data_IF_183054421793
#
_entry.id   IF_183054421793
#
_cell.length_a   1.000
_cell.length_b   1.000
_cell.length_c   1.000
_cell.angle_alpha   90.00
_cell.angle_beta   90.00
_cell.angle_gamma   90.00
#
_symmetry.space_group_name_H-M   'P 1'
#
loop_
_entity.id
_entity.type
_entity.pdbx_description
1 polymer ?
#
# COMPACT_ATOMS: atom_id res chain seq x y z
N UNK A 1 61.14 6.74 -8.27
CA UNK A 1 59.82 6.31 -9.18
C UNK A 1 59.02 6.06 -7.80
N UNK A 2 57.55 7.20 -7.31
CA UNK A 2 57.23 6.72 -6.97
C UNK A 2 55.67 6.31 -7.48
N UNK A 3 55.08 5.10 -7.15
CA UNK A 3 54.16 4.23 -7.84
C UNK A 3 53.11 5.47 -7.57
N UNK A 4 52.83 6.30 -8.61
CA UNK A 4 51.46 7.35 -8.85
C UNK A 4 50.30 7.01 -8.98
N UNK A 5 49.97 5.26 -9.67
CA UNK A 5 48.56 4.83 -9.73
C UNK A 5 48.27 4.08 -8.44
N UNK A 6 48.46 3.94 -7.67
CA UNK A 6 47.68 3.12 -6.40
C UNK A 6 46.95 4.04 -5.67
N UNK A 7 47.13 5.03 -5.51
CA UNK A 7 46.53 5.86 -4.89
C UNK A 7 45.18 6.61 -5.46
N UNK A 8 45.12 6.80 -6.39
CA UNK A 8 44.51 6.93 -7.60
C UNK A 8 43.12 5.93 -7.81
N UNK A 9 43.32 4.14 -7.60
CA UNK A 9 42.57 3.31 -8.19
C UNK A 9 42.11 3.27 -6.88
N UNK A 10 42.60 3.21 -5.89
CA UNK A 10 41.48 3.19 -4.01
C UNK A 10 40.72 4.56 -3.98
N UNK A 11 40.75 5.69 -4.50
CA UNK A 11 39.62 6.86 -4.06
C UNK A 11 38.84 6.38 -5.32
N UNK A 12 38.81 5.94 -6.19
CA UNK A 12 37.54 5.81 -7.47
C UNK A 12 37.07 4.70 -7.18
N UNK A 13 37.22 3.65 -6.11
CA UNK A 13 36.81 3.00 -5.81
C UNK A 13 35.86 3.19 -4.51
N UNK A 14 36.51 3.71 -3.78
CA UNK A 14 35.57 4.29 -2.35
C UNK A 14 34.93 5.46 -3.24
N UNK A 15 35.14 6.44 -3.97
CA UNK A 15 33.64 7.05 -4.70
C UNK A 15 32.45 6.09 -5.13
N UNK A 16 32.83 5.26 -6.07
CA UNK A 16 32.03 3.93 -6.67
C UNK A 16 31.37 3.29 -5.56
N UNK A 17 31.95 2.87 -4.42
CA UNK A 17 31.12 2.21 -3.17
C UNK A 17 30.42 2.91 -2.78
N UNK A 18 30.68 4.38 -2.43
CA UNK A 18 29.81 5.05 -1.76
C UNK A 18 28.77 5.35 -2.61
N UNK A 19 28.53 5.96 -3.58
CA UNK A 19 27.34 5.78 -4.93
C UNK A 19 26.49 4.57 -4.82
N UNK A 20 26.74 3.27 -5.14
CA UNK A 20 26.18 1.39 -5.10
C UNK A 20 25.40 1.95 -4.10
N UNK A 21 26.28 2.33 -2.66
CA UNK A 21 25.26 1.89 -1.23
C UNK A 21 24.31 2.98 -1.09
N UNK A 22 24.64 4.10 -1.73
CA UNK A 22 23.26 5.18 -1.50
C UNK A 22 22.47 4.67 -2.88
N UNK A 23 22.24 4.36 -3.55
CA UNK A 23 21.38 3.61 -4.61
C UNK A 23 20.58 2.45 -4.18
N UNK A 24 21.52 1.57 -3.15
CA UNK A 24 20.69 0.36 -2.49
C UNK A 24 19.95 0.98 -1.34
N UNK A 25 20.72 1.73 -0.42
CA UNK A 25 20.13 2.45 0.61
C UNK A 25 18.86 3.31 0.51
N UNK A 26 18.28 3.62 -0.55
CA UNK A 26 17.23 4.05 -1.14
C UNK A 26 16.18 3.28 -1.67
N UNK A 27 16.48 2.61 -2.45
CA UNK A 27 15.94 1.19 -2.91
C UNK A 27 15.17 0.28 -1.86
N UNK A 28 15.88 0.31 -0.66
CA UNK A 28 16.22 -0.64 0.46
C UNK A 28 14.64 0.24 1.39
N UNK A 29 14.92 1.79 1.30
CA UNK A 29 14.01 2.55 1.82
C UNK A 29 12.55 2.27 1.75
N UNK A 30 12.47 2.91 0.18
CA UNK A 30 11.21 2.53 -0.83
C UNK A 30 10.63 1.37 -0.67
N UNK A 31 11.60 0.06 -0.66
CA UNK A 31 10.83 -0.72 -0.56
C UNK A 31 10.28 -1.26 1.12
N UNK A 32 11.19 -1.04 2.05
CA UNK A 32 10.53 -1.20 3.27
C UNK A 32 9.26 -0.15 3.64
N UNK A 33 9.47 1.27 3.51
CA UNK A 33 8.22 1.62 2.96
C UNK A 33 7.00 1.04 2.64
N UNK A 34 6.93 0.57 1.18
CA UNK A 34 5.90 -0.04 0.73
C UNK A 34 5.80 -1.24 1.36
N UNK A 35 6.42 -2.31 2.22
CA UNK A 35 6.50 -3.10 2.91
C UNK A 35 5.22 -2.69 3.87
N UNK A 36 5.92 -2.20 4.74
CA UNK A 36 5.02 -1.42 5.75
C UNK A 36 3.80 -0.57 4.88
N UNK A 37 3.62 -0.26 4.63
CA UNK A 37 2.30 0.58 4.20
C UNK A 37 1.48 -0.30 3.62
N UNK A 38 1.77 -1.45 2.50
CA UNK A 38 0.60 -1.95 1.77
C UNK A 38 0.84 -3.75 2.22
N UNK A 39 1.78 -3.92 2.58
CA UNK A 39 2.50 -5.43 3.12
C UNK A 39 1.18 -6.01 4.11
N UNK A 40 1.12 -5.41 5.44
CA UNK A 40 -0.08 -6.25 5.74
C UNK A 40 -1.69 -6.18 5.43
N UNK A 41 -2.12 -5.22 4.23
CA UNK A 41 -3.02 -4.79 4.03
C UNK A 41 -3.26 -5.97 2.56
N UNK A 42 -1.72 -5.92 2.00
CA UNK A 42 -2.13 -7.38 1.25
C UNK A 42 -2.66 -8.33 1.67
N UNK A 43 -1.77 -8.66 2.81
CA UNK A 43 -1.78 -9.92 3.00
C UNK A 43 -3.18 -10.37 4.01
N UNK A 44 -3.65 -9.15 4.68
CA UNK A 44 -5.18 -9.15 5.09
C UNK A 44 -6.31 -9.61 3.83
N UNK A 45 -6.29 -8.90 3.14
CA UNK A 45 -7.31 -8.89 1.82
C UNK A 45 -7.05 -9.95 0.88
N UNK A 46 -5.73 -10.87 1.01
CA UNK A 46 -6.14 -11.94 0.56
C UNK A 46 -6.52 -13.51 1.34
N UNK A 47 -6.19 -12.99 2.95
CA UNK A 47 -7.23 -13.70 4.27
C UNK A 47 -9.26 -13.15 3.12
N UNK A 48 -9.29 -12.26 3.40
CA UNK A 48 -10.70 -12.11 3.21
C UNK A 48 -11.22 -11.85 1.48
N UNK A 49 -10.54 -12.45 0.67
CA UNK A 49 -10.94 -12.86 -0.56
C UNK A 49 -10.92 -11.86 -1.60
N UNK A 50 -9.99 -11.30 -1.51
CA UNK A 50 -9.51 -10.08 -2.02
C UNK A 50 -9.19 -10.08 -3.90
N UNK A 51 -9.86 -9.20 -4.18
CA UNK A 51 -9.29 -9.57 -6.18
C UNK A 51 -8.13 -9.24 -6.12
N UNK A 52 -7.40 -9.55 -6.71
CA UNK A 52 -5.62 -9.28 -6.72
C UNK A 52 -4.99 -8.30 -5.86
N UNK A 53 -5.15 -8.81 -4.42
CA UNK A 53 -4.64 -7.92 -3.18
C UNK A 53 -3.23 -7.41 -3.45
N UNK A 54 -2.17 -8.20 -4.20
CA UNK A 54 -0.94 -8.22 -4.64
C UNK A 54 -0.56 -7.22 -5.37
N UNK A 55 -1.40 -6.33 -5.99
CA UNK A 55 -1.04 -5.96 -7.17
C UNK A 55 -0.55 -4.22 -6.46
N UNK A 56 -1.38 -3.80 -5.62
CA UNK A 56 -1.21 -2.89 -5.08
C UNK A 56 0.79 -2.78 -4.28
N UNK A 57 0.82 -3.86 -3.73
CA UNK A 57 2.08 -4.26 -3.00
C UNK A 57 3.33 -3.77 -4.50
N UNK A 58 2.93 -4.97 -5.52
CA UNK A 58 4.43 -4.85 -6.27
C UNK A 58 3.89 -3.94 -7.39
N UNK A 59 3.05 -2.82 -7.14
CA UNK A 59 2.84 -1.24 -8.22
C UNK A 59 3.76 -0.63 -7.12
N UNK A 60 3.58 -0.45 -5.87
CA UNK A 60 4.28 0.32 -4.82
C UNK A 60 5.82 0.01 -4.79
N UNK A 61 6.04 -1.24 -4.50
CA UNK A 61 7.75 -1.52 -4.61
C UNK A 61 8.37 -1.27 -5.65
N UNK A 62 7.98 -1.35 -6.86
CA UNK A 62 8.44 -1.17 -8.10
C UNK A 62 8.72 0.53 -8.22
N UNK A 63 7.74 1.34 -7.79
CA UNK A 63 7.45 3.16 -7.55
C UNK A 63 8.47 3.70 -6.87
N UNK A 64 8.17 3.08 -5.94
CA UNK A 64 8.80 4.03 -4.32
C UNK A 64 10.21 3.26 -4.32
N UNK A 65 10.65 1.74 -4.86
CA UNK A 65 11.81 1.56 -4.39
C UNK A 65 12.88 2.24 -6.04
N UNK A 66 12.17 2.53 -7.32
CA UNK A 66 12.75 3.80 -8.19
C UNK A 66 12.88 4.84 -7.51
N UNK A 67 12.04 5.40 -7.43
CA UNK A 67 12.23 7.00 -6.78
C UNK A 67 13.36 7.08 -5.43
N UNK A 68 13.15 5.90 -4.55
CA UNK A 68 13.82 5.85 -3.25
C UNK A 68 15.65 5.76 -3.90
N UNK A 69 15.87 4.87 -5.12
CA UNK A 69 17.07 4.54 -5.41
C UNK A 69 17.58 5.69 -6.32
N UNK A 70 16.87 6.14 -7.19
CA UNK A 70 17.25 7.80 -7.69
C UNK A 70 17.68 8.75 -6.36
N UNK A 71 16.83 8.98 -5.58
CA UNK A 71 17.01 10.06 -4.44
C UNK A 71 18.24 9.47 -3.92
N UNK A 72 18.61 8.38 -3.83
CA UNK A 72 20.03 7.87 -2.41
C UNK A 72 20.59 7.71 -3.47
N UNK A 73 21.22 7.51 -4.45
CA UNK A 73 22.26 7.48 -5.31
C UNK A 73 22.23 9.02 -5.96
N UNK A 74 21.66 10.41 -5.99
CA UNK A 74 21.64 11.54 -5.89
C UNK A 74 22.77 12.02 -4.56
N UNK A 75 21.79 11.91 -3.71
CA UNK A 75 22.02 12.37 -2.60
C UNK A 75 23.49 11.99 -2.12
N UNK A 76 24.08 10.59 -2.34
CA UNK A 76 25.32 10.15 -1.98
C UNK A 76 26.31 10.84 -2.78
N UNK A 77 25.96 11.10 -4.18
CA UNK A 77 26.64 11.80 -5.35
C UNK A 77 27.05 13.00 -4.81
N UNK A 78 25.84 13.67 -4.23
CA UNK A 78 26.11 15.49 -4.22
C UNK A 78 27.12 15.21 -2.95
N UNK A 79 26.63 14.64 -1.38
CA UNK A 79 27.57 14.58 -0.48
C UNK A 79 27.44 15.54 0.57
N UNK A 80 26.48 16.11 0.60
CA UNK A 80 25.44 17.23 1.40
C UNK A 80 24.25 17.11 1.75
N UNK A 81 24.46 17.52 3.13
CA UNK A 81 23.51 17.15 3.94
C UNK A 81 21.90 17.79 3.57
N UNK A 82 22.30 18.73 3.10
CA UNK A 82 21.24 20.17 2.78
C UNK A 82 20.74 19.36 1.54
N UNK A 83 21.61 18.65 0.48
CA UNK A 83 20.77 18.67 -1.02
C UNK A 83 20.30 17.06 -0.60
N UNK A 84 20.90 16.64 0.26
CA UNK A 84 20.23 14.77 0.62
C UNK A 84 18.75 15.23 1.18
N UNK A 85 18.73 16.08 2.03
CA UNK A 85 17.54 16.46 2.74
C UNK A 85 16.32 16.84 1.36
N UNK A 86 16.75 17.85 0.69
CA UNK A 86 16.00 18.54 -0.19
C UNK A 86 15.40 17.59 -1.36
N UNK A 87 16.38 16.29 -1.35
CA UNK A 87 15.99 15.27 -2.80
C UNK A 87 14.75 14.46 -1.84
N UNK A 88 15.01 13.96 -0.52
CA UNK A 88 14.13 13.04 0.13
C UNK A 88 13.36 13.87 0.21
N UNK A 89 12.94 15.29 0.79
CA UNK A 89 11.49 15.92 1.01
C UNK A 89 10.58 15.55 -0.36
N UNK A 90 11.62 15.92 -1.68
CA UNK A 90 10.82 15.33 -3.02
C UNK A 90 10.38 14.01 -3.08
N UNK A 91 11.00 13.13 -2.45
CA UNK A 91 10.46 11.65 -2.63
C UNK A 91 9.63 11.34 -1.92
N UNK A 92 9.77 12.17 -0.64
CA UNK A 92 8.36 12.16 0.46
C UNK A 92 6.75 12.37 -0.38
N UNK A 93 6.97 13.38 -1.39
CA UNK A 93 6.06 14.04 -1.69
C UNK A 93 5.42 12.85 -2.87
N UNK A 94 6.47 12.09 -3.57
CA UNK A 94 6.38 11.10 -4.37
C UNK A 94 5.41 9.62 -3.88
N UNK A 95 6.00 9.40 -2.33
CA UNK A 95 5.56 8.62 -1.53
C UNK A 95 3.95 8.96 -0.98
N UNK A 96 3.67 10.15 -0.48
CA UNK A 96 2.36 10.63 -0.03
C UNK A 96 1.39 10.44 -1.22
N UNK A 97 2.29 11.38 -2.24
CA UNK A 97 1.13 10.86 -3.50
C UNK A 97 0.79 9.29 -3.84
N UNK A 98 1.78 8.49 -3.75
CA UNK A 98 1.62 6.98 -4.73
C UNK A 98 0.98 6.69 -3.16
N UNK A 99 0.44 6.46 -2.07
CA UNK A 99 -0.34 6.40 -0.35
C UNK A 99 -1.42 6.49 -1.50
N UNK A 100 -2.17 7.45 -2.05
CA UNK A 100 -3.15 7.76 -2.29
C UNK A 100 -3.71 7.20 -3.87
N UNK A 101 -2.95 7.28 -4.42
CA UNK A 101 -3.53 7.21 -6.06
C UNK A 101 -2.97 5.83 -6.09
N UNK A 102 -2.52 5.07 -5.41
CA UNK A 102 -2.25 3.50 -6.02
C UNK A 102 -3.25 2.62 -5.85
N UNK A 103 -3.84 2.94 -4.44
CA UNK A 103 -5.19 2.19 -3.89
C UNK A 103 -6.14 3.06 -4.79
N UNK A 104 -6.21 4.11 -4.57
CA UNK A 104 -7.61 4.79 -5.65
C UNK A 104 -7.75 4.91 -7.29
N UNK A 105 -6.28 4.87 -7.69
CA UNK A 105 -6.57 5.25 -9.33
C UNK A 105 -5.32 4.02 -10.18
N UNK A 106 -4.30 3.56 -9.45
CA UNK A 106 -3.37 2.86 -10.14
C UNK A 106 -3.97 1.63 -10.36
N UNK A 107 -4.15 1.10 -9.13
CA UNK A 107 -4.55 -0.26 -9.09
C UNK A 107 -5.92 -0.49 -9.51
N UNK A 108 -6.97 0.63 -9.82
CA UNK A 108 -8.09 -0.23 -9.98
C UNK A 108 -7.84 0.41 -11.60
N UNK A 109 -6.75 0.97 -12.12
CA UNK A 109 -6.73 0.86 -13.79
C UNK A 109 -5.86 0.05 -14.15
N UNK A 110 -5.12 -0.95 -13.61
CA UNK A 110 -4.46 -2.01 -13.72
C UNK A 110 -5.52 -3.70 -13.57
N UNK A 111 -6.29 -3.51 -12.86
CA UNK A 111 -7.62 -4.46 -12.98
C UNK A 111 -8.11 -4.13 -13.57
N UNK A 112 -8.71 -2.72 -14.42
CA UNK A 112 -9.76 -2.99 -15.74
C UNK A 112 -9.17 -3.33 -16.61
N UNK A 113 -7.47 -3.22 -17.12
CA UNK A 113 -6.84 -3.74 -17.96
C UNK A 113 -6.58 -5.11 -18.20
N UNK A 114 -6.84 -5.78 -17.03
CA UNK A 114 -6.94 -7.33 -16.55
C UNK A 114 -8.10 -7.97 -16.77
N UNK A 115 -9.05 -6.88 -15.99
CA UNK A 115 -10.80 -7.72 -16.33
C UNK A 115 -11.35 -6.04 -16.79
N UNK A 116 -11.63 -6.59 -18.09
CA UNK A 116 -12.19 -5.77 -18.93
C UNK A 116 -13.77 -5.64 -18.39
N UNK A 117 -14.47 -6.65 -17.54
CA UNK A 117 -15.69 -6.76 -17.38
C UNK A 117 -16.66 -5.85 -15.88
N UNK A 118 -14.97 -5.11 -15.22
CA UNK A 118 -15.10 -4.33 -14.05
C UNK A 118 -15.02 -2.87 -14.78
N UNK A 119 -14.72 -2.50 -15.87
CA UNK A 119 -14.56 -1.36 -16.12
C UNK A 119 -15.76 -0.36 -16.08
N UNK A 120 -15.51 0.69 -15.38
CA UNK A 120 -16.63 1.65 -15.09
C UNK A 120 -17.46 0.87 -13.61
N UNK A 121 -17.00 0.38 -12.79
CA UNK A 121 -17.77 -0.22 -11.94
C UNK A 121 -16.56 0.11 -10.91
N UNK A 122 -15.35 0.21 -11.05
CA UNK A 122 -14.88 0.39 -10.39
C UNK A 122 -14.68 2.60 -9.98
N UNK A 123 -15.29 3.43 -9.34
CA UNK A 123 -15.93 4.83 -9.44
C UNK A 123 -15.49 5.20 -8.21
N UNK A 124 -14.06 5.26 -8.16
CA UNK A 124 -13.55 6.51 -6.89
C UNK A 124 -13.53 7.96 -7.13
N UNK A 125 -14.33 8.21 -6.77
CA UNK A 125 -14.26 9.84 -6.67
C UNK A 125 -13.80 10.13 -5.77
N UNK A 126 -12.75 11.37 -6.40
CA UNK A 126 -11.94 11.58 -4.97
C UNK A 126 -12.71 13.26 -4.63
N UNK A 127 -13.20 12.83 -3.80
CA UNK A 127 -13.77 13.84 -2.65
C UNK A 127 -12.57 14.83 -1.94
N UNK A 128 -12.75 16.08 -1.59
CA UNK A 128 -12.04 16.66 -1.21
C UNK A 128 -12.28 16.75 -0.21
N UNK A 129 -12.93 15.87 0.76
CA UNK A 129 -12.84 15.64 1.96
C UNK A 129 -11.94 14.42 2.60
N UNK A 130 -11.56 14.06 1.45
CA UNK A 130 -9.93 12.92 1.55
C UNK A 130 -8.68 13.84 1.98
N UNK A 131 -8.66 15.26 2.04
CA UNK A 131 -7.55 16.14 2.12
C UNK A 131 -6.84 15.96 3.01
N UNK A 132 -7.55 15.56 4.05
CA UNK A 132 -7.27 15.46 5.34
C UNK A 132 -6.47 14.76 6.49
N UNK A 133 -6.75 13.43 5.78
CA UNK A 133 -6.12 11.94 6.17
C UNK A 133 -4.95 11.95 5.29
N UNK A 134 -4.84 12.50 3.96
CA UNK A 134 -4.01 12.79 3.37
C UNK A 134 -3.01 13.51 3.44
N UNK A 135 -3.37 14.60 4.38
CA UNK A 135 -2.50 16.07 4.71
C UNK A 135 -1.17 15.68 5.82
N UNK A 136 -2.33 14.33 6.67
CA UNK A 136 -1.82 13.68 7.64
C UNK A 136 -0.87 13.20 7.62
N UNK A 137 -1.52 11.90 6.72
CA UNK A 137 -0.47 11.14 5.67
C UNK A 137 1.01 11.63 5.18
N UNK A 138 0.85 12.27 4.82
CA UNK A 138 1.63 13.30 4.02
C UNK A 138 2.91 13.96 5.29
N UNK A 139 2.28 14.49 6.05
CA UNK A 139 3.15 14.74 7.43
C UNK A 139 4.00 14.18 7.89
N UNK A 140 3.91 12.79 8.62
CA UNK A 140 3.83 12.20 8.90
C UNK A 140 4.94 11.28 7.86
N UNK A 141 5.19 10.69 6.83
CA UNK A 141 5.66 10.74 5.52
C UNK A 141 6.64 11.92 5.22
N UNK A 142 6.76 13.00 5.41
CA UNK A 142 7.59 13.90 5.31
C UNK A 142 8.45 13.87 6.60
N UNK A 143 7.82 14.02 7.74
CA UNK A 143 9.22 13.70 8.82
C UNK A 143 10.15 12.52 8.75
N UNK A 144 9.39 11.78 8.45
CA UNK A 144 10.08 10.48 8.60
C UNK A 144 10.92 9.67 7.52
N UNK A 145 10.86 10.49 6.49
CA UNK A 145 11.50 10.56 5.10
C UNK A 145 12.69 11.57 5.40
N UNK A 146 12.41 12.86 5.86
CA UNK A 146 12.67 13.69 5.94
C UNK A 146 14.63 13.53 7.14
N UNK A 147 14.01 12.84 8.14
CA UNK A 147 15.02 11.95 9.09
C UNK A 147 15.79 11.14 8.32
N UNK A 148 14.96 10.25 7.42
CA UNK A 148 15.99 9.00 6.98
C UNK A 148 16.85 10.07 5.91
N UNK A 149 16.59 11.10 5.09
CA UNK A 149 17.87 12.20 4.66
C UNK A 149 18.55 12.68 5.10
N UNK A 150 18.32 13.16 6.33
CA UNK A 150 19.13 13.64 7.03
C UNK A 150 20.68 12.41 7.11
N UNK A 151 19.90 11.44 7.74
CA UNK A 151 20.81 10.54 8.23
C UNK A 151 21.19 9.46 7.65
N UNK A 152 21.49 9.72 6.03
CA UNK A 152 21.75 8.56 5.09
C UNK A 152 23.01 8.81 5.00
N UNK A 153 23.77 10.04 4.93
CA UNK A 153 24.81 10.02 4.46
C UNK A 153 25.93 9.50 5.81
N UNK A 154 25.48 10.07 6.96
CA UNK A 154 26.63 9.51 8.53
C UNK A 154 26.03 8.24 8.38
N UNK A 155 24.95 7.45 8.07
CA UNK A 155 24.85 5.86 8.03
C UNK A 155 25.48 5.09 6.99
N UNK A 156 25.60 6.12 6.03
CA UNK A 156 26.16 5.28 5.07
C UNK A 156 27.70 5.47 4.83
N UNK A 157 28.43 6.53 5.37
CA UNK A 157 30.22 5.93 5.95
C UNK A 157 30.11 5.67 6.88
N UNK A 158 29.71 5.03 7.73
CA UNK A 158 29.42 4.15 8.90
C UNK A 158 29.57 2.64 8.52
N UNK A 159 28.54 2.35 7.21
CA UNK A 159 28.54 1.03 6.66
C UNK A 159 29.70 0.95 6.00
N UNK A 160 30.07 1.66 4.99
CA UNK A 160 31.14 1.86 4.30
C UNK A 160 32.73 1.52 4.90
N UNK A 161 32.61 2.14 5.56
CA UNK A 161 34.17 1.70 6.33
C UNK A 161 34.20 1.58 7.63
N UNK A 162 33.22 0.84 8.08
CA UNK A 162 32.74 -0.24 9.46
C UNK A 162 34.06 -1.72 9.01
N UNK A 163 34.27 -2.24 9.67
CA UNK A 163 35.01 -3.33 9.56
C UNK A 163 34.47 -4.17 10.17
N UNK A 164 33.34 -4.08 11.54
CA UNK A 164 32.48 -5.07 11.83
C UNK A 164 31.28 -4.65 11.19
N UNK A 165 30.98 -6.04 11.49
CA UNK A 165 29.44 -6.65 10.70
C UNK A 165 27.99 -5.75 11.64
N UNK A 166 28.64 -5.22 13.12
CA UNK A 166 27.58 -4.81 13.65
C UNK A 166 27.45 -3.01 13.10
N UNK A 167 28.44 -2.34 12.30
CA UNK A 167 28.26 -1.23 11.31
C UNK A 167 27.71 -1.36 10.24
N UNK A 168 27.87 -2.10 9.82
CA UNK A 168 26.50 -2.64 8.45
C UNK A 168 25.74 -2.92 8.48
N UNK A 169 25.65 -3.37 9.74
CA UNK A 169 23.89 -3.66 10.28
C UNK A 169 23.11 -2.53 10.69
N UNK A 170 23.59 -1.88 11.70
CA UNK A 170 22.78 -0.68 11.80
C UNK A 170 22.30 0.02 11.39
N UNK A 171 22.49 0.50 10.14
CA UNK A 171 21.59 1.21 9.10
C UNK A 171 20.76 0.85 8.52
N UNK A 172 19.71 -0.82 8.70
CA UNK A 172 19.42 -1.78 8.10
C UNK A 172 18.54 -1.90 9.17
N UNK A 173 18.86 -1.90 9.95
CA UNK A 173 18.08 -1.62 11.77
C UNK A 173 17.11 -0.69 11.54
N UNK A 174 17.92 0.57 11.53
CA UNK A 174 17.10 2.48 11.85
C UNK A 174 16.36 2.17 10.39
N UNK A 175 16.50 1.94 9.48
CA UNK A 175 15.34 1.77 8.26
C UNK A 175 14.14 1.53 8.27
N UNK A 176 14.34 -0.06 8.84
CA UNK A 176 13.37 -0.90 9.07
C UNK A 176 12.69 -0.48 10.26
N UNK A 177 12.67 -0.13 11.40
CA UNK A 177 12.17 0.56 12.13
C UNK A 177 11.93 2.47 12.22
N UNK A 178 12.39 2.88 11.48
CA UNK A 178 11.70 3.72 10.81
C UNK A 178 10.64 3.63 9.54
N UNK A 179 11.00 3.25 9.19
CA UNK A 179 9.38 3.23 7.82
C UNK A 179 8.44 2.04 8.41
N UNK A 180 9.16 0.99 9.48
CA UNK A 180 8.02 0.20 9.58
C UNK A 180 6.72 1.32 10.63
N UNK A 181 7.49 2.37 11.49
CA UNK A 181 6.29 3.18 12.10
C UNK A 181 5.82 4.10 11.50
N UNK A 182 6.37 4.78 10.34
CA UNK A 182 6.03 5.84 9.28
C UNK A 182 5.03 4.49 8.11
N UNK A 183 4.92 3.23 7.64
CA UNK A 183 4.25 2.31 6.81
C UNK A 183 2.85 2.24 7.53
N UNK A 184 3.22 1.92 9.14
CA UNK A 184 1.95 1.38 9.61
C UNK A 184 1.10 3.08 10.60
N UNK A 185 1.43 3.69 10.66
CA UNK A 185 0.88 5.09 10.38
C UNK A 185 -0.09 5.39 9.36
N UNK A 186 0.60 5.45 8.20
CA UNK A 186 -0.34 5.53 7.14
C UNK A 186 -0.96 4.38 6.46
N UNK A 187 -0.38 3.15 6.59
CA UNK A 187 -1.57 1.76 6.81
C UNK A 187 -2.80 2.37 7.66
N UNK A 188 -2.80 2.49 9.05
CA UNK A 188 -4.38 2.86 9.93
C UNK A 188 -4.66 3.60 9.08
N UNK A 189 -4.10 4.91 8.45
CA UNK A 189 -4.83 6.45 8.43
C UNK A 189 -5.78 6.14 6.90
N UNK A 190 -5.27 5.32 5.82
CA UNK A 190 -5.34 5.25 4.46
C UNK A 190 -6.27 4.09 4.05
N UNK A 191 -5.58 3.13 4.61
CA UNK A 191 -5.64 1.80 4.09
C UNK A 191 -6.94 0.90 4.91
N UNK A 192 -6.67 0.92 5.84
CA UNK A 192 -7.51 -0.02 7.08
C UNK A 192 -8.96 0.90 7.15
N UNK A 193 -9.55 1.56 6.81
CA UNK A 193 -10.92 2.11 6.80
C UNK A 193 -11.52 1.18 5.42
N UNK A 194 -10.25 1.42 4.29
CA UNK A 194 -10.94 0.11 2.88
C UNK A 194 -10.88 -0.79 3.24
N UNK A 195 -10.45 -1.53 4.17
CA UNK A 195 -9.73 -3.01 4.35
C UNK A 195 -10.82 -3.49 5.07
N UNK A 196 -11.62 -2.43 6.40
CA UNK A 196 -12.36 -3.03 7.32
C UNK A 196 -13.43 -2.94 6.66
N UNK A 197 -14.08 -2.44 5.50
CA UNK A 197 -15.08 -2.91 4.89
C UNK A 197 -15.23 -3.53 3.83
N UNK A 198 -14.15 -4.43 3.31
CA UNK A 198 -14.35 -5.72 2.70
C UNK A 198 -14.35 -6.78 3.79
N UNK A 199 -13.83 -6.47 4.96
CA UNK A 199 -13.68 -7.74 5.98
C UNK A 199 -15.26 -7.80 6.36
N UNK A 200 -15.95 -6.70 6.57
CA UNK A 200 -17.13 -6.67 7.03
C UNK A 200 -18.21 -7.80 6.09
N UNK A 201 -17.79 -7.51 4.85
CA UNK A 201 -18.91 -8.24 3.87
C UNK A 201 -17.90 -9.35 3.56
N UNK A 202 -16.97 -9.63 3.46
CA UNK A 202 -16.65 -11.24 3.65
C UNK A 202 -16.92 -12.15 5.03
N UNK A 203 -17.46 -11.52 6.41
CA UNK A 203 -17.57 -12.16 7.27
C UNK A 203 -19.30 -12.35 6.90
N UNK A 204 -19.92 -11.40 6.64
CA UNK A 204 -21.09 -11.75 6.14
C UNK A 204 -21.91 -12.83 4.87
N UNK A 205 -21.16 -12.70 4.00
CA UNK A 205 -20.80 -13.85 2.70
C UNK A 205 -20.42 -15.09 3.72
N UNK A 206 -19.47 -15.09 4.00
CA UNK A 206 -18.73 -16.43 4.84
C UNK A 206 -19.90 -16.84 6.16
N UNK A 207 -20.65 -16.16 6.65
CA UNK A 207 -21.65 -16.10 7.34
C UNK A 207 -22.74 -17.10 6.84
N UNK A 208 -23.04 -16.69 5.42
CA UNK A 208 -24.58 -16.40 4.51
C UNK A 208 -24.36 -17.99 4.03
N UNK A 209 -23.40 -18.08 3.44
CA UNK A 209 -22.50 -19.29 2.84
C UNK A 209 -22.57 -20.64 3.62
N UNK A 210 -22.16 -20.58 5.14
CA UNK A 210 -21.87 -21.50 6.31
C UNK A 210 -23.53 -21.94 6.95
N UNK A 211 -24.55 -21.02 6.70
CA UNK A 211 -25.80 -21.37 7.02
C UNK A 211 -26.99 -21.40 5.83
N UNK A 212 -26.74 -22.03 4.57
CA UNK A 212 -27.01 -22.09 3.63
C UNK A 212 -28.14 -23.22 3.72
N UNK A 213 -29.77 -22.44 3.28
CA UNK A 213 -30.17 -23.59 3.90
C UNK A 213 -31.22 -23.89 5.54
N UNK A 214 -30.49 -23.61 6.07
CA UNK A 214 -30.34 -23.42 7.51
C UNK A 214 -31.73 -22.14 8.30
N UNK A 215 -32.60 -22.42 9.14
CA UNK A 215 -33.31 -21.22 9.72
C UNK A 215 -32.45 -20.52 10.76
N UNK A 216 -31.42 -19.61 10.34
CA UNK A 216 -30.91 -18.06 10.98
C UNK A 216 -31.82 -17.74 12.07
N UNK A 217 -31.73 -17.45 13.57
CA UNK A 217 -32.31 -17.13 14.65
C UNK A 217 -32.50 -15.39 13.89
N UNK A 218 -33.58 -14.72 14.36
CA UNK A 218 -34.28 -13.39 13.86
C UNK A 218 -33.23 -12.59 14.60
N UNK A 219 -32.55 -12.63 15.70
CA UNK A 219 -31.74 -11.47 16.47
C UNK A 219 -30.27 -11.80 15.93
N UNK A 220 -29.93 -13.13 15.22
CA UNK A 220 -28.30 -13.34 14.98
C UNK A 220 -28.33 -12.77 13.56
N UNK A 221 -29.00 -13.17 12.63
CA UNK A 221 -29.42 -12.74 11.37
C UNK A 221 -29.71 -10.85 11.46
N UNK A 222 -30.05 -10.24 12.41
CA UNK A 222 -29.78 -8.84 12.38
C UNK A 222 -28.58 -8.38 12.77
N UNK A 223 -27.69 -9.26 13.64
CA UNK A 223 -26.80 -9.15 14.41
C UNK A 223 -25.88 -9.14 13.09
N UNK A 224 -25.76 -10.18 12.57
CA UNK A 224 -24.43 -10.48 11.36
C UNK A 224 -25.48 -9.50 10.05
N UNK A 225 -26.18 -8.68 10.12
CA UNK A 225 -26.74 -7.84 9.27
C UNK A 225 -27.26 -8.59 7.49
N UNK A 226 -27.63 -10.02 7.91
CA UNK A 226 -28.07 -10.59 6.84
C UNK A 226 -29.35 -9.74 5.50
N UNK A 227 -29.95 -9.20 6.05
CA UNK A 227 -30.66 -8.19 5.37
C UNK A 227 -30.06 -7.43 4.11
N UNK A 228 -28.87 -7.02 4.56
CA UNK A 228 -27.79 -6.57 3.57
C UNK A 228 -27.89 -7.65 2.36
N UNK A 229 -27.94 -8.25 2.30
CA UNK A 229 -28.04 -9.22 1.51
C UNK A 229 -28.57 -9.70 0.01
N UNK A 230 -30.01 -9.23 0.71
CA UNK A 230 -31.55 -9.77 0.06
C UNK A 230 -31.27 -9.62 -1.45
N UNK A 231 -31.05 -8.75 -1.95
CA UNK A 231 -30.57 -8.17 -3.26
C UNK A 231 -29.72 -9.11 -4.09
N UNK A 232 -28.92 -9.69 -3.84
CA UNK A 232 -27.61 -10.75 -4.19
C UNK A 232 -27.83 -12.58 -3.67
N UNK A 233 -28.96 -12.54 -2.82
CA UNK A 233 -28.86 -14.10 -1.81
C UNK A 233 -28.88 -15.42 -3.08
N UNK A 234 -29.80 -14.94 -4.07
CA UNK A 234 -29.54 -16.11 -5.45
C UNK A 234 -28.26 -16.16 -6.12
N UNK A 235 -27.04 -14.89 -5.75
CA UNK A 235 -26.39 -14.84 -6.83
C UNK A 235 -24.27 -15.26 -5.33
N UNK A 236 -24.70 -15.53 -4.13
CA UNK A 236 -23.76 -15.82 -3.57
C UNK A 236 -23.50 -17.44 -3.86
N UNK A 237 -22.10 -17.17 -3.81
CA UNK A 237 -21.58 -18.80 -4.65
C UNK A 237 -20.45 -18.81 -3.06
N UNK A 238 -19.89 -20.38 -3.44
CA UNK A 238 -18.26 -20.79 -2.51
C UNK A 238 -17.82 -20.20 -2.77
N UNK A 239 -17.54 -19.55 -4.38
CA UNK A 239 -16.07 -19.12 -4.58
C UNK A 239 -16.54 -17.71 -4.75
N UNK A 240 -16.03 -16.42 -4.22
CA UNK A 240 -16.05 -15.06 -4.62
C UNK A 240 -15.02 -14.16 -4.26
N UNK A 241 -14.87 -12.93 -5.24
CA UNK A 241 -14.06 -12.38 -4.90
C UNK A 241 -14.48 -10.84 -4.26
N UNK A 242 -13.40 -10.38 -3.19
CA UNK A 242 -13.90 -8.94 -3.30
C UNK A 242 -13.02 -7.51 -3.22
N UNK A 243 -13.51 -6.43 -3.84
CA UNK A 243 -12.61 -5.87 -4.15
C UNK A 243 -13.64 -4.42 -3.79
N UNK A 244 -13.06 -3.01 -3.52
CA UNK A 244 -13.50 -1.86 -3.09
C UNK A 244 -13.62 -0.97 -4.59
N UNK A 245 -14.90 -0.93 -4.98
CA UNK A 245 -15.34 -0.27 -6.06
C UNK A 245 -15.31 1.71 -5.55
N UNK A 246 -15.85 1.81 -4.33
CA UNK A 246 -15.82 3.42 -4.61
C UNK A 246 -15.68 3.86 -3.33
N UNK A 247 -15.20 4.91 -2.96
CA UNK A 247 -15.21 5.57 -1.53
C UNK A 247 -15.68 6.92 -1.08
N UNK A 248 -16.50 7.43 -0.11
CA UNK A 248 -17.64 8.55 0.00
C UNK A 248 -16.95 9.11 1.58
N UNK A 249 -15.77 9.71 1.93
CA UNK A 249 -15.77 9.89 2.94
C UNK A 249 -17.02 10.99 3.65
N UNK A 250 -17.48 11.57 3.24
CA UNK A 250 -18.56 12.83 3.70
C UNK A 250 -19.59 11.94 4.73
N UNK A 251 -20.20 10.25 4.28
CA UNK A 251 -20.82 9.59 4.56
C UNK A 251 -20.38 8.41 5.83
N UNK A 252 -18.99 8.40 5.49
CA UNK A 252 -17.96 7.16 5.90
C UNK A 252 -18.54 5.84 4.99
N UNK A 253 -18.73 5.95 4.03
CA UNK A 253 -19.93 5.16 2.86
C UNK A 253 -18.46 4.28 2.21
N UNK A 254 -18.13 2.96 2.05
CA UNK A 254 -16.92 2.35 1.20
C UNK A 254 -18.01 1.55 0.66
N UNK A 255 -18.18 0.84 -0.75
CA UNK A 255 -18.95 0.42 -1.56
C UNK A 255 -17.50 -0.65 -1.96
N UNK A 256 -18.03 -1.95 -1.84
CA UNK A 256 -17.09 -3.25 -2.18
C UNK A 256 -18.32 -4.07 -3.24
N UNK A 257 -17.23 -4.09 -4.49
CA UNK A 257 -17.85 -4.84 -5.47
C UNK A 257 -17.39 -6.13 -5.02
N UNK A 258 -18.37 -7.34 -5.09
CA UNK A 258 -17.81 -8.91 -4.87
C UNK A 258 -18.42 -9.48 -6.62
N UNK A 259 -17.46 -9.96 -6.70
CA UNK A 259 -17.37 -11.04 -7.69
C UNK A 259 -17.75 -12.37 -7.42
N UNK A 260 -18.90 -12.33 -7.79
CA UNK A 260 -19.13 -14.15 -8.17
C UNK A 260 -19.37 -14.90 -9.10
N UNK A 261 -19.51 -16.35 -9.96
CA UNK A 261 -19.34 -17.17 -10.90
C UNK A 261 -19.56 -16.29 -11.82
N UNK A 262 -21.26 -15.71 -12.15
CA UNK A 262 -21.82 -15.33 -12.65
C UNK A 262 -22.39 -13.96 -13.05
N UNK A 263 -22.20 -13.14 -12.05
CA UNK A 263 -22.59 -11.99 -11.67
C UNK A 263 -21.30 -10.88 -10.53
N UNK A 264 -21.79 -9.55 -10.75
CA UNK A 264 -21.25 -8.59 -10.28
C UNK A 264 -22.21 -7.98 -9.10
N UNK A 265 -21.90 -7.74 -7.86
CA UNK A 265 -22.34 -7.36 -7.01
C UNK A 265 -21.83 -6.28 -6.32
N UNK A 266 -22.94 -5.03 -6.04
CA UNK A 266 -22.12 -4.00 -5.52
C UNK A 266 -22.50 -3.55 -3.71
N UNK A 267 -21.90 -3.49 -3.11
CA UNK A 267 -22.27 -3.68 -1.82
C UNK A 267 -21.86 -2.48 -1.17
N UNK A 268 -22.89 -2.26 0.03
CA UNK A 268 -22.57 -0.67 0.42
C UNK A 268 -22.33 -0.65 2.21
N UNK A 269 -21.14 -0.26 2.50
CA UNK A 269 -20.94 -0.29 3.40
C UNK A 269 -20.77 1.04 4.40
N UNK A 270 -21.24 1.21 5.34
CA UNK A 270 -21.99 2.73 6.35
C UNK A 270 -21.09 2.13 7.57
N UNK A 271 -19.53 2.63 7.70
CA UNK A 271 -18.79 2.67 8.85
C UNK A 271 -18.48 1.18 9.93
N UNK A 272 -17.74 0.94 8.61
CA UNK A 272 -17.70 -0.92 8.65
C UNK A 272 -19.34 -1.72 8.94
N UNK A 273 -20.37 -1.32 8.79
CA UNK A 273 -21.89 -1.97 8.74
C UNK A 273 -22.44 -2.07 7.43
N UNK A 274 -22.49 -3.38 6.78
CA UNK A 274 -23.09 -3.49 5.46
C UNK A 274 -24.44 -3.57 5.67
N UNK A 275 -24.88 -2.65 4.37
CA UNK A 275 -26.25 -1.82 4.75
C UNK A 275 -27.17 -2.49 3.33
N UNK A 276 -26.91 -2.43 1.95
CA UNK A 276 -27.61 -3.08 0.96
C UNK A 276 -26.67 -3.55 0.08
N UNK A 277 -27.08 -4.64 -0.87
CA UNK A 277 -25.94 -5.59 -1.97
C UNK A 277 -27.12 -5.58 -2.89
N UNK A 278 -26.26 -5.31 -4.20
CA UNK A 278 -27.51 -4.71 -5.91
C UNK A 278 -26.18 -5.43 -6.72
N UNK A 279 -26.82 -6.33 -7.81
CA UNK A 279 -26.36 -6.70 -8.15
C UNK A 279 -26.23 -5.26 -9.59
N UNK A 280 -24.67 -5.58 -9.97
CA UNK A 280 -24.51 -4.38 -11.26
C UNK A 280 -24.01 -4.57 -12.12
N UNK A 281 -23.73 -6.34 -12.64
CA UNK A 281 -23.66 -6.94 -13.73
C UNK A 281 -23.39 -8.36 -13.71
N UNK A 282 -23.57 -9.18 -15.20
CA UNK A 282 -23.08 -9.83 -15.15
C UNK A 282 -21.54 -10.50 -15.36
N UNK A 283 -20.98 -11.51 -14.77
CA UNK A 283 -19.95 -12.08 -14.68
C UNK A 283 -19.41 -12.77 -15.60
N UNK A 284 -18.57 -12.97 -16.65
CA UNK A 284 -18.61 -14.01 -18.16
C UNK A 284 -17.77 -14.86 -17.60
N UNK A 285 -18.65 -16.48 -18.08
CA UNK A 285 -17.39 -17.23 -17.33
C UNK A 285 -16.73 -17.65 -18.11
N UNK A 286 -14.93 -17.69 -17.83
CA UNK A 286 -13.65 -18.09 -18.31
C UNK A 286 -13.25 -19.17 -17.95
#
# INVERSE_FOLDING_TARGET
MIPIDASVSVRADIIQSKRRYGFFFGASLGLLFTIATWGLDSYLLYQAHGLLPWLKLGAGAILCGIAGGIAGGLAARLDNIAYAVLLWMATAVIFAWLVVNLPTRITPRLIEFNEPEIQGLLNYTYYQAFSWRVAVAFAWIVIFVGIMGALQLPLSESAIFSASVGGKIVPVIVLVLVMGICGSLVDNLVNEPLRSATFAINEILQFSIAHEGQEVDPAEARAMHLGSLRGVQELITQEYRLIVSGYDEFFGKVQVLAQFENAWAECTVIYSQPTNCEQVGSARIR
#
